data_IF_552299018350
#
_entry.id   IF_552299018350
#
_cell.length_a   1.000
_cell.length_b   1.000
_cell.length_c   1.000
_cell.angle_alpha   90.00
_cell.angle_beta   90.00
_cell.angle_gamma   90.00
#
_symmetry.space_group_name_H-M   'P 1'
#
loop_
_entity.id
_entity.type
_entity.pdbx_description
1 polymer ?
#
# COMPACT_ATOMS: atom_id res chain seq x y z
N UNK A 1 6.50 -23.78 37.81
CA UNK A 1 6.66 -22.75 37.60
C UNK A 1 5.19 -21.66 37.50
N UNK A 2 5.05 -20.37 38.01
CA UNK A 2 3.60 -20.13 38.03
C UNK A 2 3.40 -19.93 36.77
N UNK A 3 1.98 -19.78 36.51
CA UNK A 3 1.86 -19.01 34.95
C UNK A 3 1.90 -17.98 34.36
N UNK A 4 2.31 -16.71 35.13
CA UNK A 4 2.79 -15.63 35.24
C UNK A 4 4.79 -15.87 35.05
N UNK A 5 5.23 -17.00 35.81
CA UNK A 5 6.44 -16.92 35.31
C UNK A 5 6.86 -17.54 33.56
N UNK A 6 5.43 -18.22 33.81
CA UNK A 6 5.78 -18.58 32.48
C UNK A 6 5.38 -18.12 31.29
N UNK A 7 4.24 -17.16 31.23
CA UNK A 7 4.04 -15.66 30.73
C UNK A 7 5.45 -14.45 30.19
N UNK A 8 6.21 -14.44 31.41
CA UNK A 8 7.13 -13.50 31.56
C UNK A 8 8.39 -14.46 31.11
N UNK A 9 8.59 -15.63 30.98
CA UNK A 9 9.73 -16.42 30.20
C UNK A 9 9.44 -16.36 28.89
N UNK A 10 8.16 -16.41 27.97
CA UNK A 10 7.31 -16.34 26.88
C UNK A 10 7.65 -14.22 26.48
N UNK A 11 7.26 -13.58 27.01
CA UNK A 11 7.53 -12.14 26.77
C UNK A 11 9.08 -11.74 26.55
N UNK A 12 9.29 -11.89 27.34
CA UNK A 12 11.13 -11.96 27.23
C UNK A 12 11.48 -12.53 25.98
N UNK A 13 11.63 -13.76 25.82
CA UNK A 13 11.58 -14.06 24.12
C UNK A 13 11.67 -13.51 23.21
N UNK A 14 10.22 -12.81 22.76
CA UNK A 14 9.72 -11.97 22.23
C UNK A 14 10.44 -10.50 22.39
N UNK A 15 11.69 -10.18 23.46
CA UNK A 15 12.05 -9.08 23.60
C UNK A 15 11.31 -8.00 24.63
N UNK A 16 9.67 -8.42 25.00
CA UNK A 16 8.94 -7.75 25.70
C UNK A 16 9.23 -7.28 27.72
N UNK A 17 9.43 -6.43 27.64
CA UNK A 17 9.64 -6.49 29.48
C UNK A 17 8.55 -6.58 29.97
N UNK A 18 8.58 -7.22 31.38
CA UNK A 18 6.93 -7.52 31.90
C UNK A 18 7.59 -7.42 33.68
N UNK A 19 6.75 -6.78 34.50
CA UNK A 19 6.87 -6.50 35.94
C UNK A 19 5.82 -7.61 36.32
N UNK A 20 6.31 -7.81 37.61
CA UNK A 20 5.01 -8.85 38.70
C UNK A 20 5.22 -8.20 39.70
N UNK A 21 4.04 -8.00 40.27
CA UNK A 21 3.77 -7.51 41.39
C UNK A 21 1.91 -8.26 42.11
N UNK A 22 2.60 -9.06 43.52
CA UNK A 22 1.71 -9.58 43.98
C UNK A 22 0.58 -10.47 43.01
N UNK A 23 -0.30 -10.54 42.64
CA UNK A 23 -1.27 -11.49 42.15
C UNK A 23 -1.60 -10.80 40.57
N UNK A 24 -0.64 -9.33 40.11
CA UNK A 24 -1.19 -8.90 38.78
C UNK A 24 0.61 -8.54 38.32
N UNK A 25 0.09 -8.95 37.15
CA UNK A 25 1.69 -9.25 36.06
C UNK A 25 1.20 -7.53 35.34
N UNK A 26 2.30 -6.99 34.98
CA UNK A 26 2.15 -5.43 34.00
C UNK A 26 3.35 -5.37 32.78
N UNK A 27 2.77 -5.17 31.52
CA UNK A 27 3.51 -5.00 30.78
C UNK A 27 3.61 -3.69 30.17
N UNK A 28 4.41 -2.87 29.94
CA UNK A 28 4.69 -1.40 29.28
C UNK A 28 4.29 -1.58 28.39
N UNK A 29 3.27 -0.72 27.56
CA UNK A 29 3.69 -0.73 25.69
C UNK A 29 3.81 0.82 25.77
N UNK A 30 3.65 1.92 26.03
CA UNK A 30 4.32 3.39 26.21
C UNK A 30 4.60 3.94 27.68
N UNK A 31 5.00 4.98 27.71
CA UNK A 31 4.76 5.84 28.56
C UNK A 31 3.94 5.87 29.42
N UNK A 32 2.51 5.60 28.72
CA UNK A 32 1.35 6.06 29.69
C UNK A 32 -0.09 4.93 29.25
N UNK A 33 0.55 3.65 28.77
CA UNK A 33 -0.34 3.12 28.40
C UNK A 33 0.69 1.53 29.12
N UNK A 34 -0.09 0.86 29.70
CA UNK A 34 0.48 -0.41 30.12
C UNK A 34 -0.84 -1.86 30.21
N UNK A 35 -0.52 -3.08 29.91
CA UNK A 35 -1.70 -4.05 30.03
C UNK A 35 -1.24 -4.89 31.63
N UNK A 36 -2.78 -4.84 31.62
CA UNK A 36 -1.99 -5.95 33.27
C UNK A 36 -2.86 -7.11 33.14
N UNK A 37 -2.40 -8.27 33.26
CA UNK A 37 -3.20 -9.54 33.66
C UNK A 37 -3.39 -9.76 35.35
N UNK A 38 -4.65 -9.93 35.17
CA UNK A 38 -4.84 -10.48 36.62
C UNK A 38 -5.55 -12.13 36.63
N UNK A 39 -4.52 -12.88 37.47
CA UNK A 39 -5.38 -14.43 37.77
C UNK A 39 -6.26 -14.81 37.74
N UNK A 40 -7.00 -15.60 37.53
CA UNK A 40 -8.44 -15.90 37.55
C UNK A 40 -8.93 -17.05 38.68
N UNK A 41 -7.51 -17.87 38.18
CA UNK A 41 -7.95 -19.37 38.58
C UNK A 41 -6.38 -19.75 38.71
N UNK A 42 -5.99 -20.25 40.34
CA UNK A 42 -4.32 -20.86 40.57
C UNK A 42 -4.24 -22.18 40.39
N UNK A 43 -5.19 -22.97 39.42
CA UNK A 43 -5.41 -24.44 38.83
C UNK A 43 -5.36 -24.23 37.17
N UNK A 44 -6.18 -23.68 36.96
CA UNK A 44 -6.03 -23.34 35.56
C UNK A 44 -5.25 -22.23 35.07
N UNK A 45 -4.48 -22.04 33.62
CA UNK A 45 -3.75 -21.31 33.61
C UNK A 45 -4.80 -20.14 32.46
N UNK A 46 -5.29 -19.01 33.34
CA UNK A 46 -6.09 -18.66 33.19
C UNK A 46 -5.71 -16.82 33.65
N UNK A 47 -6.01 -15.75 32.69
CA UNK A 47 -5.82 -14.34 33.20
C UNK A 47 -6.43 -13.41 32.48
N UNK A 48 -7.51 -12.34 33.09
CA UNK A 48 -7.96 -11.29 32.95
C UNK A 48 -7.29 -10.52 31.94
N UNK A 49 -7.34 -9.89 31.20
CA UNK A 49 -6.01 -9.04 30.67
C UNK A 49 -7.00 -7.37 30.29
N UNK A 50 -6.14 -6.86 30.63
CA UNK A 50 -6.84 -5.50 30.97
C UNK A 50 -5.74 -4.06 30.44
N UNK A 51 -6.34 -3.06 29.57
CA UNK A 51 -5.79 -1.83 29.45
C UNK A 51 -5.42 -0.61 30.37
N UNK A 52 -4.37 -0.28 30.87
CA UNK A 52 -4.71 1.05 32.24
C UNK A 52 -3.48 2.12 31.30
N UNK A 53 -3.79 2.90 32.11
CA UNK A 53 -2.81 3.87 31.84
C UNK A 53 -1.33 3.58 32.93
N UNK A 54 -0.55 3.81 33.04
CA UNK A 54 0.61 3.30 33.53
C UNK A 54 0.92 4.29 34.33
N UNK A 55 0.54 5.42 34.71
CA UNK A 55 1.16 6.64 35.52
C UNK A 55 -0.15 7.09 36.66
N UNK A 56 -1.21 5.83 36.90
CA UNK A 56 -2.00 6.00 37.64
C UNK A 56 -2.08 5.85 38.84
N UNK A 57 -2.04 6.61 39.97
CA UNK A 57 -2.13 6.32 41.59
C UNK A 57 -3.01 5.68 42.01
N UNK A 58 -3.25 4.52 42.79
CA UNK A 58 -3.55 3.45 43.66
C UNK A 58 -4.99 4.44 44.25
N UNK A 59 -4.96 5.69 44.75
CA UNK A 59 -5.97 6.45 45.38
C UNK A 59 -6.40 7.25 43.94
N UNK A 60 -6.50 6.86 42.65
CA UNK A 60 -7.43 7.78 41.84
C UNK A 60 -8.63 6.91 41.51
N UNK A 61 -9.50 6.87 42.06
CA UNK A 61 -10.63 6.40 41.85
C UNK A 61 -11.77 6.46 40.20
N UNK A 62 -10.94 7.47 39.17
CA UNK A 62 -11.83 8.22 38.01
C UNK A 62 -11.28 7.25 36.99
N UNK A 63 -9.97 6.47 36.82
CA UNK A 63 -9.86 6.07 35.83
C UNK A 63 -9.63 4.55 36.19
N UNK A 64 -10.17 3.66 34.96
CA UNK A 64 -11.59 2.68 34.75
C UNK A 64 -10.24 1.40 34.22
N UNK A 65 -9.29 0.32 34.89
CA UNK A 65 -9.00 -0.41 33.61
C UNK A 65 -9.80 -1.39 32.49
N UNK A 66 -9.33 -1.19 31.54
CA UNK A 66 -10.82 -2.07 30.80
C UNK A 66 -10.23 -3.38 30.22
N UNK A 67 -11.19 -4.24 30.99
CA UNK A 67 -11.13 -5.45 30.58
C UNK A 67 -11.12 -5.81 28.95
N UNK A 68 -9.67 -5.74 28.19
CA UNK A 68 -9.93 -6.55 26.89
C UNK A 68 -10.24 -7.52 25.90
N UNK A 69 -9.34 -8.35 26.66
CA UNK A 69 -9.76 -9.94 26.87
C UNK A 69 -9.11 -10.87 28.07
N UNK A 70 -9.19 -12.21 27.58
CA UNK A 70 -8.89 -13.70 28.90
C UNK A 70 -8.09 -14.23 27.79
N UNK A 71 -7.14 -14.24 28.64
CA UNK A 71 -6.17 -15.76 28.58
C UNK A 71 -6.22 -16.70 29.01
N UNK A 72 -6.22 -18.18 28.15
CA UNK A 72 -6.38 -19.13 28.74
C UNK A 72 -5.34 -20.22 28.42
N UNK A 73 -4.22 -19.49 28.40
CA UNK A 73 -3.08 -20.35 27.87
C UNK A 73 -1.65 -19.04 28.01
N UNK A 74 -0.48 -19.64 28.01
CA UNK A 74 0.82 -18.68 27.82
C UNK A 74 0.57 -17.96 26.47
N UNK A 75 0.34 -18.66 25.21
CA UNK A 75 0.55 -18.72 23.81
C UNK A 75 -0.55 -17.25 23.81
N UNK A 76 -1.71 -17.23 24.42
CA UNK A 76 -2.87 -16.86 24.25
C UNK A 76 -2.66 -15.21 24.81
N UNK A 77 -2.08 -15.12 25.89
CA UNK A 77 -1.62 -14.02 26.69
C UNK A 77 -0.32 -13.32 26.15
N UNK A 78 0.52 -13.97 25.42
CA UNK A 78 1.70 -13.05 24.54
C UNK A 78 0.89 -12.93 23.38
N UNK A 79 0.36 -13.26 22.82
CA UNK A 79 -0.94 -12.59 20.91
C UNK A 79 -1.69 -11.65 21.62
N UNK A 80 -2.29 -11.63 22.87
CA UNK A 80 -2.97 -10.61 22.99
C UNK A 80 -2.08 -9.04 23.36
N UNK A 81 -0.87 -9.42 24.17
CA UNK A 81 0.04 -8.60 24.09
C UNK A 81 0.43 -8.13 22.84
N UNK A 82 0.99 -8.94 22.26
CA UNK A 82 1.89 -8.39 20.29
C UNK A 82 0.27 -7.90 19.47
N UNK A 83 -0.59 -8.08 20.06
CA UNK A 83 -1.68 -7.31 19.20
C UNK A 83 -1.79 -6.29 19.96
N UNK A 84 -1.68 -5.47 21.08
CA UNK A 84 -1.94 -4.05 21.45
C UNK A 84 -0.89 -3.52 21.15
N UNK A 85 0.31 -4.46 21.11
CA UNK A 85 1.76 -3.34 21.01
C UNK A 85 1.37 -3.06 19.52
N UNK A 86 1.18 -3.59 18.48
CA UNK A 86 0.80 -3.44 17.53
C UNK A 86 0.15 -2.57 16.73
N UNK A 87 -1.18 -2.37 17.73
CA UNK A 87 -2.10 -1.29 17.49
C UNK A 87 -1.23 0.50 17.81
N UNK A 88 -0.54 0.10 19.38
CA UNK A 88 -0.53 1.33 19.86
C UNK A 88 0.71 1.61 18.37
N UNK A 89 1.95 1.06 17.91
CA UNK A 89 2.78 1.33 16.91
C UNK A 89 2.21 2.05 15.94
N UNK A 90 1.24 1.39 14.92
CA UNK A 90 0.41 2.28 14.05
C UNK A 90 0.04 3.30 14.71
N UNK A 91 -0.58 3.40 15.64
CA UNK A 91 -1.39 4.54 16.24
C UNK A 91 0.10 6.06 16.30
N UNK A 92 1.03 5.13 16.72
CA UNK A 92 1.92 6.18 17.04
C UNK A 92 2.78 7.01 15.76
N UNK A 93 2.82 5.87 14.51
CA UNK A 93 3.47 6.36 13.70
C UNK A 93 2.78 6.70 12.80
N UNK A 94 1.53 6.90 12.35
CA UNK A 94 0.24 7.85 11.97
C UNK A 94 -0.05 9.24 12.42
N UNK A 95 0.16 9.30 14.15
CA UNK A 95 0.56 10.40 14.61
C UNK A 95 1.88 11.30 14.38
N UNK A 96 2.53 9.92 14.39
CA UNK A 96 4.04 11.24 13.88
C UNK A 96 3.99 11.93 12.48
N UNK A 97 3.71 10.75 11.92
CA UNK A 97 3.54 11.20 10.30
C UNK A 97 2.59 12.74 10.00
N UNK A 98 1.49 12.62 10.51
CA UNK A 98 0.40 13.79 10.76
C UNK A 98 1.17 15.03 11.81
N UNK A 99 1.81 14.64 12.83
CA UNK A 99 2.23 15.94 12.86
C UNK A 99 3.60 16.33 12.55
N UNK A 100 4.43 15.82 11.38
CA UNK A 100 5.45 16.07 11.32
C UNK A 100 6.87 15.73 12.51
N UNK A 101 6.68 14.94 13.15
CA UNK A 101 7.55 15.02 14.71
C UNK A 101 9.02 15.08 14.39
N UNK A 102 9.33 13.78 12.84
CA UNK A 102 10.77 13.68 12.52
C UNK A 102 11.18 14.42 11.31
N UNK A 103 12.55 15.14 11.77
CA UNK A 103 12.72 16.12 10.78
C UNK A 103 13.55 15.64 9.45
N UNK A 104 13.32 14.77 9.12
CA UNK A 104 13.18 13.90 7.73
C UNK A 104 12.26 13.83 6.73
N UNK A 105 10.88 14.45 7.31
CA UNK A 105 9.76 14.63 6.40
C UNK A 105 9.02 15.89 6.96
N UNK A 106 10.15 16.78 7.43
CA UNK A 106 9.41 18.52 8.43
C UNK A 106 8.85 19.11 6.84
N UNK A 107 9.24 18.73 5.54
CA UNK A 107 8.91 19.34 4.20
C UNK A 107 7.43 18.53 4.01
N UNK A 108 7.05 17.51 3.91
CA UNK A 108 6.02 16.87 3.86
C UNK A 108 4.64 17.18 5.12
N UNK A 109 3.86 17.37 4.21
CA UNK A 109 2.20 17.63 4.90
C UNK A 109 1.67 16.71 4.55
N UNK A 110 1.71 15.82 5.69
CA UNK A 110 0.46 14.51 5.36
C UNK A 110 -1.21 15.09 6.46
N UNK A 111 -2.10 14.78 5.27
CA UNK A 111 -2.98 14.98 5.70
C UNK A 111 -3.85 13.22 5.91
N UNK A 112 -4.97 13.14 6.51
CA UNK A 112 -5.72 11.66 7.15
C UNK A 112 -6.79 11.54 6.21
N UNK A 113 -6.63 10.46 5.41
CA UNK A 113 -7.63 10.23 4.36
C UNK A 113 -9.02 10.09 5.08
N UNK A 114 -10.26 10.29 4.13
CA UNK A 114 -11.02 10.44 4.88
C UNK A 114 -11.87 9.09 5.22
N UNK A 115 -11.94 8.45 4.08
CA UNK A 115 -12.39 6.88 3.68
C UNK A 115 -11.63 5.59 5.06
N UNK A 116 -10.29 6.16 4.91
CA UNK A 116 -9.58 5.35 5.62
C UNK A 116 -8.58 5.86 6.37
N UNK A 117 -9.16 5.96 7.95
CA UNK A 117 -7.75 6.08 8.75
C UNK A 117 -6.62 5.72 9.33
N UNK A 118 -6.05 4.28 7.99
CA UNK A 118 -5.16 4.14 8.58
C UNK A 118 -4.07 4.75 7.18
N UNK A 119 -4.59 5.51 6.62
CA UNK A 119 -4.05 6.19 5.09
C UNK A 119 -4.06 7.46 5.45
N UNK A 120 -2.67 8.08 4.89
CA UNK A 120 -1.72 9.16 5.19
C UNK A 120 -1.57 9.45 3.61
N UNK A 121 -2.04 10.74 3.13
CA UNK A 121 -1.19 11.16 1.88
C UNK A 121 -1.01 12.74 2.18
N UNK A 122 0.14 12.48 1.38
CA UNK A 122 0.57 13.59 1.46
C UNK A 122 1.18 14.58 -0.24
N UNK A 123 0.71 15.49 -0.42
CA UNK A 123 1.06 16.41 -1.70
C UNK A 123 2.72 16.49 -2.46
N UNK A 124 3.11 16.38 -3.33
CA UNK A 124 4.67 16.37 -4.05
C UNK A 124 4.58 16.63 -5.01
N UNK A 125 5.75 17.21 -5.67
CA UNK A 125 5.92 17.45 -6.38
C UNK A 125 5.05 18.54 -7.57
N UNK A 126 4.18 18.59 -8.63
CA UNK A 126 3.44 19.29 -8.73
C UNK A 126 2.05 18.82 -8.52
N UNK A 127 1.63 17.45 -9.45
CA UNK A 127 0.46 16.66 -9.93
C UNK A 127 1.08 15.26 -9.06
N UNK A 128 1.68 15.03 -8.22
CA UNK A 128 1.92 13.74 -7.65
C UNK A 128 1.25 13.96 -6.06
N UNK A 129 1.08 12.46 -5.80
CA UNK A 129 0.86 12.19 -4.23
C UNK A 129 1.86 11.05 -3.69
N UNK A 130 1.82 11.15 -2.09
CA UNK A 130 2.55 9.76 -1.74
C UNK A 130 1.30 9.39 -0.81
N UNK A 131 1.30 8.69 -0.74
CA UNK A 131 0.77 7.78 -0.09
C UNK A 131 1.24 6.66 1.29
N UNK A 132 1.09 6.80 2.01
CA UNK A 132 1.25 5.94 3.06
C UNK A 132 0.15 5.30 4.19
N UNK A 133 0.02 3.92 3.38
CA UNK A 133 -0.94 2.88 4.66
C UNK A 133 -0.15 2.24 5.75
N UNK A 134 -0.45 2.79 6.84
CA UNK A 134 -0.15 1.86 7.87
C UNK A 134 -1.17 1.12 8.60
N UNK A 135 -0.88 -0.42 8.75
CA UNK A 135 -1.55 -1.67 9.19
C UNK A 135 -0.82 -2.73 9.85
N UNK A 136 -1.98 -3.28 10.25
CA UNK A 136 -1.05 -4.66 11.12
C UNK A 136 -1.06 -5.86 10.22
N UNK A 137 0.46 -6.66 9.82
CA UNK A 137 -0.05 -7.58 8.69
C UNK A 137 0.31 -8.30 9.71
N UNK A 138 -0.22 -9.60 9.69
CA UNK A 138 -0.03 -11.06 10.47
C UNK A 138 0.31 -10.61 11.99
N UNK A 139 0.41 -9.55 12.23
CA UNK A 139 0.42 -9.39 13.94
C UNK A 139 1.53 -8.02 13.72
N UNK A 140 2.31 -8.13 12.77
CA UNK A 140 3.67 -6.85 12.84
C UNK A 140 2.64 -5.71 11.68
N UNK A 141 3.11 -4.60 12.61
CA UNK A 141 2.91 -3.37 12.16
C UNK A 141 3.70 -3.21 11.26
N UNK A 142 2.96 -2.78 10.17
CA UNK A 142 3.91 -2.22 8.49
C UNK A 142 3.48 -1.19 8.18
N UNK A 143 4.35 -0.49 7.48
CA UNK A 143 3.80 0.83 6.40
C UNK A 143 3.80 0.31 5.10
N UNK A 144 2.97 0.74 4.42
CA UNK A 144 3.16 0.30 2.49
C UNK A 144 3.27 1.65 2.15
N UNK A 145 4.07 2.01 1.06
CA UNK A 145 4.57 3.15 0.38
C UNK A 145 4.18 3.46 -0.99
N UNK A 146 3.55 4.36 -1.03
CA UNK A 146 3.06 4.54 -2.71
C UNK A 146 3.36 5.97 -2.83
N UNK A 147 4.03 5.75 -4.08
CA UNK A 147 3.96 7.07 -5.28
C UNK A 147 3.12 7.02 -6.19
N UNK A 148 2.00 7.95 -6.21
CA UNK A 148 1.34 8.04 -7.22
C UNK A 148 1.72 9.92 -8.41
N UNK A 149 1.60 9.41 -9.41
CA UNK A 149 1.57 11.04 -9.90
C UNK A 149 0.57 10.69 -11.12
N UNK A 150 0.03 11.81 -11.51
CA UNK A 150 -1.01 12.62 -12.00
C UNK A 150 -0.82 12.91 -13.83
N UNK A 151 -0.90 12.28 -14.26
CA UNK A 151 -0.60 12.84 -16.00
C UNK A 151 -1.85 13.16 -16.82
N UNK A 152 -2.91 14.36 -16.07
CA UNK A 152 -3.86 14.80 -16.72
C UNK A 152 -3.46 16.27 -17.05
N UNK A 153 -3.40 16.68 -18.22
CA UNK A 153 -3.36 18.47 -17.94
C UNK A 153 -4.71 18.45 -17.48
N UNK A 154 -5.18 19.88 -17.73
CA UNK A 154 -6.48 20.16 -17.03
C UNK A 154 -7.76 19.73 -18.77
N UNK A 155 -6.95 19.58 -19.45
CA UNK A 155 -8.04 19.23 -20.92
C UNK A 155 -8.83 17.62 -20.58
N UNK A 156 -7.65 16.90 -20.90
CA UNK A 156 -8.04 15.30 -20.66
C UNK A 156 -9.01 15.57 -19.20
N UNK A 157 -8.99 16.03 -18.17
CA UNK A 157 -9.68 15.64 -16.63
C UNK A 157 -11.31 16.48 -17.34
N UNK A 158 -11.07 17.40 -18.12
CA UNK A 158 -12.46 17.84 -18.64
C UNK A 158 -13.10 17.16 -19.86
N UNK A 159 -12.17 16.09 -20.99
CA UNK A 159 -12.76 15.64 -21.18
C UNK A 159 -13.60 14.01 -20.44
N UNK A 160 -12.86 13.82 -19.87
CA UNK A 160 -13.56 12.81 -18.38
C UNK A 160 -13.99 12.85 -17.66
N UNK A 161 -14.72 14.39 -17.52
CA UNK A 161 -15.68 14.83 -16.43
C UNK A 161 -16.84 14.29 -17.72
N UNK A 162 -17.07 15.11 -18.93
CA UNK A 162 -17.81 15.16 -19.39
C UNK A 162 -18.23 13.46 -20.21
N UNK A 163 -17.56 12.74 -20.56
CA UNK A 163 -17.48 11.33 -20.79
C UNK A 163 -18.72 10.90 -19.30
N UNK A 164 -18.14 11.01 -18.29
CA UNK A 164 -18.69 10.30 -16.93
C UNK A 164 -20.02 10.79 -16.95
N UNK A 165 -20.51 12.08 -17.14
CA UNK A 165 -21.32 12.99 -17.23
C UNK A 165 -22.40 12.19 -18.18
N UNK A 166 -21.82 12.20 -19.78
CA UNK A 166 -22.16 11.48 -20.73
C UNK A 166 -22.82 10.15 -20.41
N UNK A 167 -21.91 9.12 -19.82
CA UNK A 167 -22.56 7.59 -19.37
C UNK A 167 -23.88 7.63 -18.49
N UNK A 168 -23.22 9.09 -17.20
CA UNK A 168 -24.60 8.97 -16.25
C UNK A 168 -25.91 9.61 -16.63
N UNK A 169 -26.18 10.25 -17.83
CA UNK A 169 -26.89 10.59 -19.16
C UNK A 169 -27.67 9.51 -19.93
N UNK A 170 -27.15 8.37 -20.39
CA UNK A 170 -27.37 7.48 -20.51
C UNK A 170 -27.98 5.96 -20.48
N UNK A 171 -27.39 6.16 -19.00
CA UNK A 171 -27.65 4.74 -18.37
C UNK A 171 -29.52 5.22 -17.71
N UNK A 172 -30.24 6.12 -18.47
CA UNK A 172 -31.83 6.80 -17.95
C UNK A 172 -32.23 6.57 -19.41
N UNK A 173 -31.90 6.32 -20.30
CA UNK A 173 -32.37 5.96 -21.50
C UNK A 173 -33.67 5.13 -21.79
N UNK A 174 -33.75 3.91 -20.48
CA UNK A 174 -34.86 3.16 -21.04
C UNK A 174 -35.74 3.62 -20.29
N UNK A 175 -36.36 4.93 -19.69
CA UNK A 175 -37.52 5.24 -18.75
C UNK A 175 -37.52 6.41 -19.79
N UNK A 176 -37.92 6.60 -21.13
CA UNK A 176 -38.21 8.00 -21.80
C UNK A 176 -39.40 8.74 -21.05
N UNK A 177 -39.92 8.87 -20.17
CA UNK A 177 -40.90 9.75 -19.34
C UNK A 177 -40.40 10.96 -18.04
N UNK A 178 -39.17 10.93 -17.96
CA UNK A 178 -38.51 11.85 -16.76
C UNK A 178 -38.06 13.45 -17.76
N UNK A 179 -39.75 14.29 -16.88
CA UNK A 179 -39.16 15.73 -17.21
C UNK A 179 -38.02 16.34 -16.69
N UNK A 180 -37.56 17.23 -17.31
CA UNK A 180 -35.93 18.06 -16.74
C UNK A 180 -35.66 18.18 -15.66
N UNK A 181 -36.67 18.24 -15.12
CA UNK A 181 -36.92 19.09 -13.46
C UNK A 181 -36.99 17.87 -12.68
N UNK A 182 -37.51 16.59 -13.26
CA UNK A 182 -37.11 15.64 -12.35
C UNK A 182 -36.05 14.59 -12.94
N UNK A 183 -35.25 15.34 -13.74
CA UNK A 183 -33.94 14.90 -13.85
C UNK A 183 -32.95 15.18 -13.18
N UNK A 184 -32.78 16.76 -12.68
CA UNK A 184 -32.44 17.46 -12.13
C UNK A 184 -32.66 17.60 -10.16
N UNK A 185 -33.75 16.43 -9.92
CA UNK A 185 -34.45 16.45 -8.73
C UNK A 185 -33.32 15.14 -8.26
N UNK A 186 -33.23 14.34 -9.29
CA UNK A 186 -32.56 12.86 -9.22
C UNK A 186 -31.11 13.47 -8.54
N UNK A 187 -30.71 14.11 -9.28
CA UNK A 187 -28.86 14.18 -9.18
C UNK A 187 -29.01 15.90 -7.28
N UNK A 188 -30.13 16.08 -6.77
CA UNK A 188 -30.09 16.93 -5.88
C UNK A 188 -30.80 15.79 -4.64
N UNK A 189 -30.90 15.08 -5.02
CA UNK A 189 -31.18 14.02 -3.88
C UNK A 189 -30.17 12.68 -3.96
N UNK A 190 -29.14 12.53 -4.66
CA UNK A 190 -27.87 11.36 -4.89
C UNK A 190 -27.01 11.65 -3.12
N UNK A 191 -26.92 10.94 -2.69
CA UNK A 191 -26.17 10.74 -1.32
C UNK A 191 -24.87 10.39 -2.20
N UNK A 192 -23.74 11.51 -1.18
CA UNK A 192 -22.51 11.41 -2.53
C UNK A 192 -21.82 10.28 -2.59
N UNK A 193 -22.18 9.27 -1.99
CA UNK A 193 -22.05 7.72 -2.35
C UNK A 193 -22.23 6.70 -4.06
N UNK A 194 -22.98 8.16 -4.79
CA UNK A 194 -23.60 7.13 -5.79
C UNK A 194 -22.92 8.08 -7.01
N UNK A 195 -22.20 9.44 -6.95
CA UNK A 195 -21.11 9.67 -8.30
C UNK A 195 -20.28 8.83 -8.33
N UNK A 196 -20.45 8.45 -9.50
CA UNK A 196 -19.14 7.50 -10.45
C UNK A 196 -17.92 8.21 -9.97
N UNK A 197 -17.41 7.39 -9.26
CA UNK A 197 -15.63 7.89 -8.83
C UNK A 197 -15.31 7.78 -10.14
N UNK A 198 -14.44 8.90 -10.85
CA UNK A 198 -13.73 9.50 -12.14
C UNK A 198 -12.38 9.10 -11.07
N UNK A 199 -11.62 7.71 -11.53
CA UNK A 199 -11.04 6.90 -11.46
C UNK A 199 -9.94 7.91 -12.46
N UNK A 200 -9.36 8.78 -11.84
CA UNK A 200 -8.12 9.62 -12.01
C UNK A 200 -6.79 8.66 -13.08
N UNK A 201 -6.51 8.37 -13.96
CA UNK A 201 -5.65 6.96 -14.02
C UNK A 201 -3.91 7.45 -13.65
N UNK A 202 -3.69 7.12 -12.60
CA UNK A 202 -2.72 7.59 -11.60
C UNK A 202 -1.66 6.63 -12.32
N UNK A 203 -0.15 6.74 -12.57
CA UNK A 203 0.79 5.73 -12.42
C UNK A 203 1.38 5.95 -11.16
N UNK A 204 1.21 4.43 -10.92
CA UNK A 204 2.02 4.03 -9.33
C UNK A 204 3.13 3.26 -9.30
N UNK A 205 3.74 3.85 -8.43
CA UNK A 205 5.34 3.97 -8.09
C UNK A 205 5.36 3.14 -6.51
N UNK A 206 5.44 1.71 -6.63
CA UNK A 206 5.40 1.03 -5.07
C UNK A 206 6.99 1.36 -4.85
N UNK A 207 6.73 1.87 -3.61
CA UNK A 207 8.17 2.41 -2.58
C UNK A 207 8.86 1.03 -2.12
N UNK A 208 7.62 0.13 -1.43
CA UNK A 208 7.88 -1.05 -0.72
C UNK A 208 7.16 -1.02 0.66
N UNK A 209 7.03 -1.81 1.70
CA UNK A 209 6.59 -2.08 3.18
C UNK A 209 7.65 -2.59 4.02
N UNK A 210 7.16 -1.52 4.94
CA UNK A 210 8.30 -1.48 6.29
C UNK A 210 7.92 -2.00 7.19
N UNK A 211 8.84 -2.52 7.93
CA UNK A 211 8.31 -2.77 9.46
C UNK A 211 9.65 -1.99 10.38
N UNK A 212 10.49 -1.13 10.12
CA UNK A 212 11.30 -0.28 10.62
C UNK A 212 10.82 0.81 10.14
N UNK A 213 10.32 1.67 11.38
CA UNK A 213 9.66 2.97 10.73
C UNK A 213 11.09 4.13 10.72
N UNK A 214 12.03 3.58 11.50
CA UNK A 214 13.31 4.68 11.37
C UNK A 214 13.87 4.55 9.72
N UNK A 215 13.66 3.46 9.17
CA UNK A 215 13.99 3.39 7.51
C UNK A 215 12.90 3.98 7.14
N UNK A 216 11.34 3.65 7.08
CA UNK A 216 10.44 4.20 6.59
C UNK A 216 10.24 6.15 6.56
N UNK A 217 11.15 6.52 7.70
CA UNK A 217 10.93 8.15 7.62
C UNK A 217 12.40 8.22 6.65
N UNK A 218 13.26 7.52 6.34
CA UNK A 218 14.43 7.82 5.98
C UNK A 218 13.92 7.84 4.24
N UNK A 219 12.87 6.71 4.08
CA UNK A 219 12.39 6.87 2.49
C UNK A 219 11.74 8.06 2.40
N UNK A 220 10.86 8.16 3.13
CA UNK A 220 9.91 9.50 2.82
C UNK A 220 10.48 10.87 2.49
N UNK A 221 11.81 10.95 4.07
CA UNK A 221 12.92 12.26 3.39
C UNK A 221 13.21 12.10 1.79
N UNK A 222 13.57 10.98 1.22
CA UNK A 222 14.46 10.75 -0.12
C UNK A 222 12.64 10.85 -1.12
N UNK A 223 11.96 10.69 -0.43
CA UNK A 223 10.44 10.95 -1.76
C UNK A 223 10.32 12.47 -2.00
N UNK A 224 10.66 13.22 -0.84
CA UNK A 224 10.64 14.46 -0.77
C UNK A 224 11.39 15.59 -2.04
N UNK A 225 12.48 14.80 -1.83
CA UNK A 225 14.02 15.32 -2.67
C UNK A 225 13.49 14.66 -4.02
N UNK A 226 13.26 13.35 -4.12
CA UNK A 226 13.20 12.77 -5.59
C UNK A 226 11.71 13.24 -6.51
N UNK A 227 10.63 13.74 -5.45
CA UNK A 227 9.32 13.60 -6.13
C UNK A 227 9.31 14.19 -7.28
N UNK A 228 9.95 15.52 -7.53
CA UNK A 228 10.16 16.25 -9.31
C UNK A 228 10.42 15.26 -10.50
N UNK A 229 11.72 14.54 -10.04
CA UNK A 229 12.45 13.70 -11.13
C UNK A 229 11.29 12.58 -11.58
N UNK A 230 11.13 11.71 -10.62
CA UNK A 230 9.98 10.40 -10.55
C UNK A 230 8.55 10.97 -11.26
N UNK A 231 8.24 12.06 -11.03
CA UNK A 231 7.16 12.66 -11.50
C UNK A 231 7.13 12.69 -13.42
N UNK A 232 8.41 13.68 -13.32
CA UNK A 232 8.55 13.83 -14.39
C UNK A 232 8.99 11.91 -15.76
N UNK A 233 9.25 11.64 -14.60
CA UNK A 233 9.66 9.87 -15.20
C UNK A 233 8.06 8.95 -15.14
N UNK A 234 7.50 9.32 -14.80
CA UNK A 234 6.03 8.37 -14.73
C UNK A 234 4.73 8.80 -15.39
N UNK A 235 5.13 10.52 -16.03
CA UNK A 235 4.52 11.28 -16.83
C UNK A 235 4.76 10.44 -18.67
N UNK A 236 3.75 10.15 -18.58
CA UNK A 236 3.13 9.50 -20.47
C UNK A 236 4.54 9.57 -20.87
N UNK A 237 4.87 8.33 -21.78
CA UNK A 237 5.83 8.66 -22.84
C UNK A 237 5.00 9.22 -24.01
N UNK A 238 5.06 10.47 -24.88
CA UNK A 238 4.61 11.08 -25.53
C UNK A 238 5.26 10.23 -27.00
N UNK A 239 4.50 8.87 -27.54
CA UNK A 239 5.01 8.81 -29.07
C UNK A 239 5.35 9.59 -30.00
N UNK A 240 4.59 10.66 -29.89
CA UNK A 240 5.04 11.77 -30.84
C UNK A 240 6.24 12.21 -30.66
N UNK A 241 6.85 12.53 -29.68
CA UNK A 241 7.98 13.14 -29.12
C UNK A 241 9.01 12.32 -29.46
N UNK A 242 9.36 10.85 -29.69
CA UNK A 242 10.07 10.33 -29.46
C UNK A 242 10.34 10.31 -31.12
N UNK A 243 11.51 10.96 -31.47
CA UNK A 243 11.97 10.48 -33.20
C UNK A 243 12.68 8.96 -32.95
N UNK A 244 12.26 8.09 -33.45
CA UNK A 244 12.41 6.25 -33.24
C UNK A 244 14.14 6.77 -34.06
N UNK A 245 14.67 6.57 -33.16
CA UNK A 245 16.41 6.67 -33.50
C UNK A 245 16.67 5.66 -35.26
N UNK A 246 16.99 6.43 -36.35
CA UNK A 246 17.03 5.43 -37.33
C UNK A 246 17.65 4.34 -37.47
N UNK A 247 16.98 3.03 -37.06
CA UNK A 247 17.47 2.27 -37.43
C UNK A 247 18.05 1.53 -38.81
N UNK A 248 18.95 1.56 -38.73
CA UNK A 248 19.77 1.38 -40.38
C UNK A 248 19.34 -0.22 -40.45
N UNK A 249 18.26 -0.38 -41.49
CA UNK A 249 17.65 -0.95 -42.24
C UNK A 249 18.95 -2.03 -42.59
N UNK A 250 19.27 -2.52 -42.13
CA UNK A 250 20.94 -3.09 -42.59
C UNK A 250 20.53 -4.66 -43.37
N UNK A 251 18.83 -4.76 -43.22
CA UNK A 251 18.39 -5.95 -44.01
C UNK A 251 17.51 -5.28 -44.91
N UNK A 252 17.00 -4.56 -45.52
CA UNK A 252 16.38 -3.95 -46.07
C UNK A 252 17.51 -2.87 -47.36
N UNK A 253 17.44 -4.18 -48.48
CA UNK A 253 18.32 -4.01 -50.10
C UNK A 253 16.95 -2.90 -50.18
N UNK A 254 17.17 -2.48 -50.63
CA UNK A 254 16.23 -2.09 -51.91
C UNK A 254 16.06 -2.40 -52.48
N UNK A 255 14.94 -3.16 -52.81
CA UNK A 255 14.46 -3.99 -53.67
C UNK A 255 13.52 -4.12 -54.04
N UNK A 256 12.09 -3.20 -54.27
CA UNK A 256 11.29 -2.75 -54.76
C UNK A 256 11.76 -2.23 -56.03
N UNK A 257 11.87 -3.13 -57.44
CA UNK A 257 10.55 -4.04 -58.16
C UNK A 257 10.30 -2.52 -59.18
N UNK A 258 10.71 -2.33 -60.05
CA UNK A 258 10.50 -1.82 -61.65
C UNK A 258 11.62 -1.94 -62.14
N UNK A 259 11.96 -2.94 -63.27
CA UNK A 259 12.07 -3.05 -64.65
C UNK A 259 12.06 -4.97 -65.21
N UNK A 260 11.03 -4.51 -65.69
CA UNK A 260 10.70 -6.10 -66.85
C UNK A 260 11.61 -5.61 -67.93
N UNK A 261 13.10 -6.73 -67.65
CA UNK A 261 13.69 -7.12 -69.03
C UNK A 261 14.01 -8.38 -69.07
N UNK A 262 13.28 -9.48 -69.80
CA UNK A 262 13.71 -10.61 -70.56
C UNK A 262 15.10 -11.41 -69.72
N UNK A 263 14.78 -12.51 -69.09
CA UNK A 263 16.32 -13.56 -69.11
C UNK A 263 15.43 -14.99 -69.15
N UNK A 264 15.32 -14.99 -70.63
CA UNK A 264 15.14 -16.59 -70.81
C UNK A 264 16.28 -17.49 -70.76
N UNK A 265 16.25 -18.92 -70.37
CA UNK A 265 16.54 -20.04 -70.42
C UNK A 265 18.02 -19.98 -69.74
N UNK A 266 18.65 -20.89 -68.79
CA UNK A 266 18.71 -22.29 -68.80
C UNK A 266 18.84 -23.26 -67.99
N UNK A 267 18.42 -24.21 -68.14
CA UNK A 267 17.97 -25.60 -67.34
C UNK A 267 19.32 -25.75 -66.68
N UNK A 268 19.37 -26.37 -65.85
CA UNK A 268 20.55 -27.50 -65.06
C UNK A 268 19.91 -27.65 -63.68
N UNK A 269 18.71 -28.56 -63.88
CA UNK A 269 18.57 -29.52 -62.72
C UNK A 269 19.93 -30.48 -62.76
N UNK A 270 20.75 -30.35 -61.59
CA UNK A 270 21.51 -31.32 -61.17
C UNK A 270 21.61 -31.98 -59.92
N UNK A 271 20.58 -33.06 -60.15
CA UNK A 271 20.57 -34.31 -58.23
C UNK A 271 21.95 -34.42 -57.96
N UNK A 272 21.13 -35.30 -56.57
CA UNK A 272 22.53 -35.55 -55.63
C UNK A 272 23.82 -35.80 -55.30
N UNK A 273 23.59 -34.97 -53.98
CA UNK A 273 24.11 -36.52 -53.43
C UNK A 273 23.42 -36.41 -51.84
N UNK A 274 23.18 -37.22 -51.80
CA UNK A 274 22.91 -37.69 -50.08
C UNK A 274 23.98 -38.17 -49.37
N UNK A 275 24.05 -37.78 -47.93
CA UNK A 275 24.66 -38.10 -47.20
C UNK A 275 24.32 -38.39 -45.73
N UNK A 276 23.50 -38.80 -45.49
CA UNK A 276 23.56 -39.54 -43.95
C UNK A 276 24.72 -39.50 -43.21
N UNK A 277 24.64 -38.70 -41.66
CA UNK A 277 25.76 -39.29 -40.74
C UNK A 277 24.91 -38.91 -39.42
N UNK A 278 23.69 -39.74 -39.08
CA UNK A 278 23.68 -40.56 -37.38
C UNK A 278 25.19 -40.27 -36.93
N UNK A 279 25.80 -39.70 -35.90
CA UNK A 279 26.62 -40.27 -34.90
C UNK A 279 26.11 -39.90 -33.76
N UNK A 280 25.89 -40.64 -32.60
CA UNK A 280 25.95 -40.20 -31.14
C UNK A 280 26.38 -39.93 -30.67
N UNK A 281 27.05 -39.09 -29.59
CA UNK A 281 27.62 -38.28 -28.34
C UNK A 281 27.33 -38.08 -26.96
N UNK A 282 27.07 -39.63 -26.23
CA UNK A 282 26.65 -39.00 -25.20
C UNK A 282 28.29 -39.06 -24.19
N UNK A 283 27.90 -38.44 -23.05
CA UNK A 283 28.76 -38.47 -21.90
C UNK A 283 28.56 -37.77 -21.02
N UNK A 284 28.22 -38.24 -19.82
CA UNK A 284 28.14 -38.03 -18.86
C UNK A 284 29.34 -37.16 -18.25
#
# INVERSE_FOLDING_TARGET
MSFFEDIASALDAEGIESRVNEDVMFVPITSDLEIQFVEIDPLLPAANVYIAAADVDEDDEEFEAVLVSVAFSVDDAVEAVSRHIATDQVVTVLRDLLEGTDERIAELEFDQDELNPHLVVAEVGNDSELRVLVETIDGVPSAIVRFLAFDFDEEDMEELEDEAVTEMWQVDEEDEDLDENERLALFGNTDSDDIPIVEVPAEALELGTYTDFDRLFDVLGLVSEQALDWEAQLVNFDEDDFEEPDVYDIFCEDADDDDDEDLEFFDTFTEDDDADADDEGDNN
#
